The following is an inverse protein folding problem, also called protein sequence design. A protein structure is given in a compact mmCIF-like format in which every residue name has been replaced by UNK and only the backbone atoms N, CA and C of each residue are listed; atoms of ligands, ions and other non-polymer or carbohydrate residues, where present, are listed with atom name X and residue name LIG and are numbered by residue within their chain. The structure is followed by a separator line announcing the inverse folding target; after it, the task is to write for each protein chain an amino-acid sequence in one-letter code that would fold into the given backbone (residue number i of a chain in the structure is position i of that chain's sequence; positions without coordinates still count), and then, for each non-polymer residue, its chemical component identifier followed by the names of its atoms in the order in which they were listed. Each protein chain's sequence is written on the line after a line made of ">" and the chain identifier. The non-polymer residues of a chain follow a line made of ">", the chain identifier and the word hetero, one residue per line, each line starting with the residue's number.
data_IF_318093027112
#
_entry.id   IF_318093027112
#
_cell.length_a   1.000
_cell.length_b   1.000
_cell.length_c   1.000
_cell.angle_alpha   90.00
_cell.angle_beta   90.00
_cell.angle_gamma   90.00
#
_symmetry.space_group_name_H-M   'P 1'
#
loop_
_entity.id
_entity.type
_entity.pdbx_description
1 polymer ?
#
# COMPACT_ATOMS: atom_id res chain seq x y z
N UNK A 1 -6.61 -18.90 13.79
CA UNK A 1 -5.76 -19.08 13.25
C UNK A 1 -5.49 -18.01 12.13
N UNK A 2 -4.10 -17.03 12.06
CA UNK A 2 -4.48 -16.53 10.78
C UNK A 2 -3.88 -17.21 9.86
N UNK A 3 -4.81 -16.53 8.44
CA UNK A 3 -4.81 -17.36 6.91
C UNK A 3 -4.47 -16.15 6.27
N UNK A 4 -4.02 -16.75 5.61
CA UNK A 4 -3.53 -15.92 4.46
C UNK A 4 -4.65 -16.11 3.07
N UNK A 5 -4.93 -15.13 1.80
CA UNK A 5 -5.99 -15.78 0.81
C UNK A 5 -5.25 -16.93 -0.09
N UNK A 6 -5.86 -17.45 -0.47
CA UNK A 6 -5.53 -18.93 -1.08
C UNK A 6 -4.46 -18.15 -3.00
N UNK A 7 -4.67 -16.59 -2.66
CA UNK A 7 -4.15 -16.53 -4.11
C UNK A 7 -2.55 -16.01 -3.96
N UNK A 8 -1.68 -17.02 -4.04
CA UNK A 8 -0.07 -16.35 -3.76
C UNK A 8 0.51 -16.66 -5.15
N UNK A 9 1.17 -15.49 -5.64
CA UNK A 9 2.02 -15.98 -6.37
C UNK A 9 3.57 -15.87 -5.92
N UNK A 10 3.81 -17.39 -6.51
CA UNK A 10 5.10 -17.59 -6.18
C UNK A 10 5.92 -16.57 -4.56
N UNK A 11 5.53 -17.46 -3.52
CA UNK A 11 5.80 -16.82 -2.05
C UNK A 11 5.39 -15.84 -2.16
N UNK A 12 4.37 -14.71 -2.39
CA UNK A 12 4.31 -13.77 -2.17
C UNK A 12 3.12 -14.12 -1.50
N UNK A 13 2.35 -13.40 -0.15
CA UNK A 13 1.27 -13.19 0.39
C UNK A 13 0.82 -12.13 0.97
N UNK A 14 -0.57 -11.80 0.63
CA UNK A 14 -1.07 -10.17 0.64
C UNK A 14 -2.68 -10.70 1.22
N UNK A 15 -2.84 -9.60 2.21
CA UNK A 15 -3.81 -9.92 3.36
C UNK A 15 -4.31 -8.38 3.25
N UNK A 16 -5.91 -8.17 2.98
CA UNK A 16 -6.41 -6.73 2.62
C UNK A 16 -8.22 -6.76 3.37
N UNK A 17 -7.83 -6.31 4.85
CA UNK A 17 -9.40 -6.35 5.51
C UNK A 17 -9.67 -4.62 6.33
N UNK A 18 -11.07 -4.68 6.25
CA UNK A 18 -11.12 -3.64 6.77
C UNK A 18 -10.70 -3.60 8.65
N UNK A 19 -10.31 -2.22 8.99
CA UNK A 19 -10.14 -2.71 10.06
C UNK A 19 -10.49 -1.13 10.75
N UNK A 20 -10.67 -0.19 11.77
CA UNK A 20 -11.77 0.43 12.29
C UNK A 20 -11.40 1.69 11.99
N UNK A 21 -11.91 2.15 11.13
CA UNK A 21 -11.55 3.24 10.12
C UNK A 21 -10.81 3.63 9.40
N UNK A 22 -10.41 2.25 8.82
CA UNK A 22 -9.54 2.20 7.78
C UNK A 22 -9.20 0.72 7.21
N UNK A 23 -8.55 0.71 6.09
CA UNK A 23 -8.35 -0.33 5.38
C UNK A 23 -6.96 -1.03 5.63
N UNK A 24 -6.56 -2.28 5.91
CA UNK A 24 -5.67 -2.68 6.59
C UNK A 24 -4.69 -3.53 5.27
N UNK A 25 -3.95 -3.30 4.63
CA UNK A 25 -3.45 -3.83 3.43
C UNK A 25 -2.02 -4.20 3.50
N UNK A 26 -1.98 -5.70 3.94
CA UNK A 26 0.16 -6.78 4.08
C UNK A 26 0.32 -6.98 2.88
N UNK A 27 1.69 -6.80 2.83
CA UNK A 27 2.28 -7.61 1.65
C UNK A 27 3.51 -8.01 2.29
N UNK A 28 3.64 -8.96 2.06
CA UNK A 28 4.90 -9.98 2.20
C UNK A 28 5.48 -10.80 0.94
N UNK A 29 6.88 -10.88 1.04
CA UNK A 29 7.58 -11.78 0.17
C UNK A 29 7.84 -11.33 -1.37
N UNK A 30 7.09 -10.10 -1.39
CA UNK A 30 6.76 -9.29 -2.62
C UNK A 30 8.04 -9.40 -3.75
N UNK A 31 8.72 -9.68 -4.86
CA UNK A 31 9.45 -9.95 -5.75
C UNK A 31 9.93 -9.33 -6.87
N UNK A 32 8.65 -9.70 -7.30
CA UNK A 32 8.38 -8.77 -8.84
C UNK A 32 7.19 -7.77 -9.09
N UNK A 33 7.73 -7.42 -10.52
CA UNK A 33 6.46 -6.49 -10.65
C UNK A 33 4.52 -6.82 -10.56
N UNK A 34 4.81 -8.24 -11.10
CA UNK A 34 3.70 -9.16 -11.42
C UNK A 34 3.01 -8.95 -10.13
N UNK A 35 3.61 -9.50 -8.66
CA UNK A 35 3.60 -9.91 -7.32
C UNK A 35 2.90 -8.35 -7.04
N UNK A 36 3.35 -7.04 -7.29
CA UNK A 36 2.99 -5.75 -6.75
C UNK A 36 1.90 -5.73 -7.78
N UNK A 37 1.87 -5.32 -8.75
CA UNK A 37 0.29 -5.37 -9.91
C UNK A 37 -0.71 -6.59 -9.04
N UNK A 38 -0.92 -7.23 -8.64
CA UNK A 38 -1.98 -8.46 -8.47
C UNK A 38 -2.21 -7.86 -6.74
N UNK A 39 -1.32 -7.45 -6.51
CA UNK A 39 -1.16 -6.66 -4.62
C UNK A 39 -2.35 -5.22 -4.76
N UNK A 40 -1.89 -4.70 -5.76
CA UNK A 40 -2.73 -2.72 -6.23
C UNK A 40 -3.98 -3.37 -7.10
N UNK A 41 -4.54 -4.60 -7.84
CA UNK A 41 -5.57 -4.30 -8.09
C UNK A 41 -6.33 -5.21 -7.61
N UNK A 42 -5.97 -5.80 -6.26
CA UNK A 42 -6.88 -6.51 -5.00
C UNK A 42 -7.29 -5.76 -4.18
N UNK A 43 -6.33 -4.27 -3.87
CA UNK A 43 -6.02 -3.37 -2.88
C UNK A 43 -7.23 -2.32 -3.36
N UNK A 44 -7.77 -1.85 -4.91
CA UNK A 44 -8.17 -1.48 -5.31
C UNK A 44 -9.62 -1.54 -5.49
N UNK A 45 -9.93 -3.16 -5.55
CA UNK A 45 -11.25 -3.79 -5.66
C UNK A 45 -11.67 -3.47 -4.23
N UNK A 46 -10.94 -4.12 -3.20
CA UNK A 46 -11.18 -3.63 -1.97
C UNK A 46 -12.08 -2.31 -1.55
N UNK A 47 -11.08 -1.44 -1.93
CA UNK A 47 -11.38 -0.22 -2.00
C UNK A 47 -12.63 0.52 -2.42
N UNK A 48 -12.93 0.34 -3.48
CA UNK A 48 -14.39 0.63 -4.35
C UNK A 48 -15.28 -0.49 -3.67
N UNK A 49 -15.25 -1.49 -3.39
CA UNK A 49 -16.29 -2.29 -2.71
C UNK A 49 -16.64 -1.62 -1.21
N UNK A 50 -15.74 -1.41 -0.48
CA UNK A 50 -15.76 -0.81 0.70
C UNK A 50 -16.00 0.95 0.95
N UNK A 51 -15.97 1.27 0.16
CA UNK A 51 -15.86 3.03 0.23
C UNK A 51 -15.02 3.56 0.74
N UNK A 52 -13.63 2.83 1.40
CA UNK A 52 -12.81 3.31 2.48
C UNK A 52 -12.28 4.50 1.68
N UNK A 53 -11.64 5.50 2.73
CA UNK A 53 -10.98 6.51 1.71
C UNK A 53 -9.86 6.09 2.67
N UNK A 54 -9.08 5.41 3.32
CA UNK A 54 -8.10 5.34 4.42
C UNK A 54 -7.16 4.17 4.33
N UNK A 55 -6.18 4.13 3.72
CA UNK A 55 -5.79 2.97 3.34
C UNK A 55 -4.43 2.85 4.54
N UNK A 56 -3.61 1.44 5.08
CA UNK A 56 -2.83 1.49 5.65
C UNK A 56 -1.84 0.35 4.79
N UNK A 57 -0.70 0.67 4.07
CA UNK A 57 -0.38 -0.46 3.08
C UNK A 57 1.01 -0.84 3.91
N UNK A 58 1.59 -1.84 4.82
CA UNK A 58 2.32 -2.33 5.75
C UNK A 58 3.02 -3.69 4.52
N UNK A 59 4.50 -3.30 4.40
CA UNK A 59 5.13 -3.79 3.42
C UNK A 59 6.03 -4.67 3.91
N UNK A 60 6.27 -6.14 3.60
CA UNK A 60 7.38 -6.64 4.99
C UNK A 60 8.37 -7.96 4.03
N UNK A 61 9.52 -7.99 4.22
CA UNK A 61 10.34 -9.11 3.75
C UNK A 61 9.85 -8.71 1.92
N UNK A 62 10.22 -7.73 1.79
CA UNK A 62 10.08 -7.71 0.17
C UNK A 62 11.35 -6.79 -0.18
N UNK A 63 11.31 -6.97 -1.70
CA UNK A 63 12.36 -5.71 -2.23
C UNK A 63 12.49 -4.58 -3.01
N UNK A 64 12.88 -3.35 -2.64
CA UNK A 64 12.56 -2.27 -2.96
C UNK A 64 12.12 -2.31 -4.29
N UNK A 65 12.05 -1.18 -4.47
CA UNK A 65 10.59 -0.59 -6.02
C UNK A 65 11.28 0.99 -6.22
N UNK A 66 11.90 0.97 -7.60
CA UNK A 66 12.85 2.31 -7.98
C UNK A 66 12.08 2.75 -9.18
N UNK A 67 11.05 1.59 -9.81
CA UNK A 67 10.87 1.86 -11.38
C UNK A 67 9.31 0.96 -11.46
N UNK A 68 8.53 2.33 -10.90
CA UNK A 68 6.93 2.40 -10.41
C UNK A 68 6.07 2.37 -12.17
N UNK A 69 6.78 2.78 -13.16
CA UNK A 69 5.54 2.73 -14.47
C UNK A 69 5.38 0.87 -14.50
N UNK A 70 6.67 0.12 -14.30
CA UNK A 70 6.20 -1.43 -14.48
C UNK A 70 5.00 -2.12 -13.24
N UNK A 71 4.67 -1.24 -11.76
CA UNK A 71 4.30 -1.81 -11.31
C UNK A 71 2.82 -1.39 -10.60
N UNK A 72 2.61 -0.12 -11.61
CA UNK A 72 0.55 -0.22 -11.69
C UNK A 72 0.88 1.19 -10.72
N UNK A 73 1.44 1.50 -9.69
CA UNK A 73 1.86 2.63 -8.76
C UNK A 73 1.32 3.57 -9.03
N UNK A 74 1.86 4.18 -10.29
CA UNK A 74 1.60 5.74 -10.77
C UNK A 74 -0.19 5.71 -11.09
N UNK A 75 -0.83 4.48 -11.56
CA UNK A 75 -2.22 4.43 -11.66
C UNK A 75 -3.03 4.38 -10.63
N UNK A 76 -2.78 3.37 -10.26
CA UNK A 76 -3.07 3.98 -8.15
C UNK A 76 -3.41 5.16 -7.71
N UNK A 77 -2.19 5.73 -7.47
CA UNK A 77 -2.14 7.44 -7.12
C UNK A 77 -2.92 8.19 -7.76
N UNK A 78 -3.01 7.69 -8.75
CA UNK A 78 -4.39 9.04 -10.22
C UNK A 78 -5.28 8.56 -9.06
N UNK A 79 -6.21 7.20 -9.09
CA UNK A 79 -7.16 6.82 -8.30
C UNK A 79 -7.56 7.60 -7.27
N UNK A 80 -6.60 7.50 -6.22
CA UNK A 80 -6.39 8.18 -4.88
C UNK A 80 -6.52 9.44 -4.92
N UNK A 81 -6.09 10.48 -6.25
CA UNK A 81 -6.22 11.59 -6.25
C UNK A 81 -7.05 12.06 -6.66
N UNK A 82 -8.39 11.20 -7.13
CA UNK A 82 -9.17 11.54 -7.57
C UNK A 82 -10.02 12.36 -6.45
N UNK A 83 -9.69 11.46 -5.26
CA UNK A 83 -10.96 11.90 -3.92
C UNK A 83 -10.02 12.65 -2.68
N UNK A 84 -10.36 13.95 -2.29
CA UNK A 84 -9.31 14.38 -1.88
C UNK A 84 -9.12 14.18 -0.35
N UNK A 85 -10.54 13.31 -0.10
CA UNK A 85 -10.21 12.37 1.44
C UNK A 85 -9.83 11.13 1.45
N UNK A 86 -8.76 10.94 0.47
CA UNK A 86 -8.27 9.96 0.45
C UNK A 86 -7.06 9.98 0.98
N UNK A 87 -6.24 9.34 1.89
CA UNK A 87 -5.40 8.76 2.54
C UNK A 87 -4.67 7.81 2.63
N UNK A 88 -3.36 7.81 2.10
CA UNK A 88 -2.44 6.32 2.21
C UNK A 88 -1.46 6.39 3.05
N UNK A 89 -1.27 5.48 3.97
CA UNK A 89 0.06 5.33 4.26
C UNK A 89 0.63 4.17 4.68
N UNK A 90 2.19 4.05 4.78
CA UNK A 90 3.26 3.25 4.16
C UNK A 90 3.97 2.86 5.19
N UNK A 91 4.23 1.93 5.60
CA UNK A 91 5.00 1.41 6.53
C UNK A 91 5.66 0.01 6.09
N UNK A 92 6.97 -0.27 6.31
CA UNK A 92 7.74 -1.14 5.81
C UNK A 92 8.87 -1.78 7.48
N UNK A 93 9.30 -2.85 7.43
CA UNK A 93 10.05 -3.73 8.60
C UNK A 93 11.01 -3.40 8.37
N UNK A 94 12.13 -2.38 7.45
CA UNK A 94 13.19 -2.29 7.44
C UNK A 94 13.63 -0.90 6.22
N UNK A 95 15.21 -0.62 6.55
CA UNK A 95 15.42 0.87 6.07
C UNK A 95 15.33 1.24 4.46
N UNK A 96 16.14 -0.11 4.34
CA UNK A 96 15.72 -0.04 2.48
C UNK A 96 14.82 0.44 1.99
N UNK A 97 13.55 -0.63 2.39
CA UNK A 97 12.13 -0.68 1.92
C UNK A 97 10.99 0.80 2.36
N UNK A 98 12.01 1.25 3.34
CA UNK A 98 11.43 2.75 4.11
C UNK A 98 12.36 3.36 3.47
N UNK A 99 13.20 3.65 2.49
CA UNK A 99 13.64 4.53 1.84
C UNK A 99 13.05 4.48 0.18
N UNK A 100 12.67 3.03 -0.07
CA UNK A 100 11.75 2.79 -1.28
C UNK A 100 10.65 3.63 -1.10
N UNK A 101 9.83 3.22 -0.01
CA UNK A 101 8.45 3.88 0.06
C UNK A 101 8.56 5.41 0.59
N UNK A 102 9.51 5.90 1.05
CA UNK A 102 9.53 7.54 0.93
C UNK A 102 9.44 8.43 -0.71
N UNK A 103 10.10 7.67 -1.15
CA UNK A 103 10.31 8.17 -2.92
C UNK A 103 8.95 7.43 -3.70
N UNK A 104 8.34 6.62 -3.54
CA UNK A 104 6.88 5.98 -3.87
C UNK A 104 5.98 7.35 -3.22
N UNK A 105 6.14 7.69 -2.30
CA UNK A 105 5.60 8.91 -1.42
C UNK A 105 5.02 9.89 -2.30
N UNK A 106 6.70 9.90 -2.62
CA UNK A 106 6.84 11.61 -2.94
C UNK A 106 6.51 11.80 -4.79
N UNK A 107 6.59 10.36 -5.48
CA UNK A 107 5.93 10.47 -6.50
C UNK A 107 4.55 10.48 -6.32
N UNK A 108 3.95 9.72 -5.36
CA UNK A 108 2.34 9.70 -5.21
C UNK A 108 1.77 11.35 -5.42
N UNK A 109 2.69 12.08 -4.14
CA UNK A 109 2.15 13.18 -4.05
C UNK A 109 1.73 13.95 -4.95
N UNK A 110 3.34 13.46 -6.23
CA UNK A 110 3.38 14.59 -7.18
C UNK A 110 1.88 14.62 -8.34
N UNK A 111 1.61 13.10 -8.29
CA UNK A 111 0.20 12.62 -8.74
C UNK A 111 -0.99 13.31 -8.28
N UNK A 112 -0.90 14.06 -7.12
CA UNK A 112 -2.08 14.87 -6.17
C UNK A 112 -2.49 13.80 -5.19
N UNK A 113 -2.12 12.54 -5.07
CA UNK A 113 -2.46 12.26 -3.84
C UNK A 113 -1.97 12.12 -2.40
N UNK A 114 -2.53 11.97 -1.21
CA UNK A 114 -2.43 12.51 -0.03
C UNK A 114 -2.08 11.02 0.61
N UNK A 115 -0.36 10.67 0.12
CA UNK A 115 0.35 9.63 0.47
C UNK A 115 1.46 10.20 1.26
N UNK A 116 1.95 9.16 2.78
CA UNK A 116 2.99 9.58 3.43
C UNK A 116 3.86 8.12 3.65
N UNK A 117 4.96 8.12 3.91
CA UNK A 117 5.72 6.57 4.32
C UNK A 117 6.10 7.15 6.07
N UNK A 118 5.88 5.97 6.64
CA UNK A 118 6.25 6.36 8.30
C UNK A 118 7.43 5.20 8.60
N UNK A 119 7.47 5.86 9.61
CA UNK A 119 8.67 4.35 10.33
C UNK A 119 8.12 3.90 11.10
N UNK A 120 6.73 4.24 11.62
CA UNK A 120 6.11 3.17 13.21
C UNK A 120 4.49 3.55 12.52
N UNK A 121 3.93 2.40 12.81
CA UNK A 121 2.63 1.94 12.87
C UNK A 121 1.38 3.38 13.47
N UNK A 122 1.94 3.68 14.59
CA UNK A 122 1.45 4.25 15.39
C UNK A 122 1.43 5.58 14.43
N UNK A 123 2.30 6.27 14.17
CA UNK A 123 2.25 7.74 13.76
C UNK A 123 1.43 7.60 12.39
N UNK A 124 1.78 6.62 11.98
CA UNK A 124 0.56 6.36 10.19
C UNK A 124 -0.61 6.50 10.67
N UNK A 125 -0.89 5.45 12.05
CA UNK A 125 -2.53 5.49 12.34
C UNK A 125 -2.76 6.63 12.65
N UNK A 126 -1.98 7.28 13.36
CA UNK A 126 -2.38 8.87 14.18
C UNK A 126 -3.04 9.37 12.58
N UNK A 127 -1.96 9.42 11.49
CA UNK A 127 -2.33 10.22 10.67
C UNK A 127 -3.21 10.09 9.45
N UNK A 128 -3.35 8.35 9.99
CA UNK A 128 -4.97 8.25 9.08
C UNK A 128 -6.03 8.92 9.20
N UNK A 129 -6.30 8.93 10.94
CA UNK A 129 -7.54 9.15 11.43
C UNK A 129 -7.53 10.73 12.03
N UNK A 130 -6.63 11.82 11.31
CA UNK A 130 -6.80 12.63 12.15
C UNK A 130 -8.06 13.44 10.82
#
# INVERSE_FOLDING_TARGET
>A
MQYWPPHQAANMHYRIELAQGYLRAELAERKTAADTQEFIKALAAKVLEGGCARVLISVRNSRPIFKLQSYGIIEYFRQVAANPGNRVALISDNEEMRSSQQYIAMLGREQGANVRAFREEAGALEWLRA
#
